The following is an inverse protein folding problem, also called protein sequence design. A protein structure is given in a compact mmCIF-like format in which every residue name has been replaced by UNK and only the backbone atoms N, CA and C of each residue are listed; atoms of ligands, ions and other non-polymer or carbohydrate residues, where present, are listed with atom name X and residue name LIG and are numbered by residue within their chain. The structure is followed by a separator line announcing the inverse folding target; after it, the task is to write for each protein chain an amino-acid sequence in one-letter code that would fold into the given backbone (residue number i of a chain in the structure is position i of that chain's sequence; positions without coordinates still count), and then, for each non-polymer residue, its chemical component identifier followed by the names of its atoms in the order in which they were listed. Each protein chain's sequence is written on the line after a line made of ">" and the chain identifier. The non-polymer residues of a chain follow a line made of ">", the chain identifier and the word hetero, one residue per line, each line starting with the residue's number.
data_IF_996500157740
#
_entry.id   IF_996500157740
#
_cell.length_a   1.000
_cell.length_b   1.000
_cell.length_c   1.000
_cell.angle_alpha   90.00
_cell.angle_beta   90.00
_cell.angle_gamma   90.00
#
_symmetry.space_group_name_H-M   'P 1'
#
loop_
_entity.id
_entity.type
_entity.pdbx_description
1 polymer ?
#
# COMPACT_ATOMS: atom_id res chain seq x y z
N UNK A 1 -15.53 20.50 -13.74
CA UNK A 1 -14.74 21.42 -13.47
C UNK A 1 -13.71 20.67 -12.32
N UNK A 2 -12.45 20.70 -13.10
CA UNK A 2 -11.24 19.84 -12.22
C UNK A 2 -10.28 20.66 -11.61
N UNK A 3 -10.39 21.13 -10.34
CA UNK A 3 -9.26 21.67 -9.72
C UNK A 3 -8.51 21.25 -9.03
N UNK A 4 -7.26 21.31 -8.90
CA UNK A 4 -6.11 21.20 -8.62
C UNK A 4 -6.33 21.28 -6.93
N UNK A 5 -5.71 20.40 -6.69
CA UNK A 5 -6.02 20.04 -4.98
C UNK A 5 -4.74 20.99 -3.93
N UNK A 6 -5.01 21.83 -3.31
CA UNK A 6 -3.98 22.52 -2.74
C UNK A 6 -4.01 22.60 -1.27
N UNK A 7 -3.91 21.14 -0.36
CA UNK A 7 -3.56 20.30 0.74
C UNK A 7 -3.18 19.56 0.96
N UNK A 8 -2.62 19.19 1.96
CA UNK A 8 -1.99 17.53 2.62
C UNK A 8 -3.01 17.35 3.85
N UNK A 9 -3.06 15.91 4.00
CA UNK A 9 -4.00 15.50 4.66
C UNK A 9 -3.23 14.91 5.96
N UNK A 10 -3.66 15.51 7.39
CA UNK A 10 -3.32 14.08 8.40
C UNK A 10 -4.09 14.00 9.13
N UNK A 11 -3.65 12.73 9.59
CA UNK A 11 -4.35 12.26 10.01
C UNK A 11 -3.57 11.34 11.87
N UNK A 12 -4.24 10.92 12.94
CA UNK A 12 -3.63 10.12 13.90
C UNK A 12 -4.16 9.09 14.15
N UNK A 13 -3.68 8.17 14.56
CA UNK A 13 -3.73 6.70 14.86
C UNK A 13 -2.99 6.06 16.34
N UNK A 14 -4.08 5.78 17.52
CA UNK A 14 -3.70 4.94 18.26
C UNK A 14 -3.22 3.31 18.42
N UNK A 15 -2.74 2.85 17.17
CA UNK A 15 -2.59 1.56 16.55
C UNK A 15 -0.84 0.77 18.02
N UNK A 16 -1.28 -0.07 18.85
CA UNK A 16 -0.33 -0.18 19.46
C UNK A 16 0.80 -1.17 18.68
N UNK A 17 -0.08 -1.99 17.85
CA UNK A 17 0.81 -2.94 16.96
C UNK A 17 1.63 -2.36 16.30
N UNK A 18 1.42 -1.11 15.42
CA UNK A 18 2.35 -0.22 14.83
C UNK A 18 1.72 -0.74 13.14
N UNK A 19 1.16 -1.33 12.94
CA UNK A 19 0.69 -1.59 11.69
C UNK A 19 -0.50 -1.31 11.38
N UNK A 20 -0.59 -0.06 10.68
CA UNK A 20 -1.94 0.55 9.92
C UNK A 20 -2.22 0.64 8.62
N UNK A 21 -0.73 0.80 7.62
CA UNK A 21 -1.15 0.84 6.54
C UNK A 21 -1.43 -0.40 5.75
N UNK A 22 -2.49 0.08 4.97
CA UNK A 22 -3.32 -1.26 3.58
C UNK A 22 -3.30 -0.99 2.59
N UNK A 23 -2.13 0.11 1.67
CA UNK A 23 -2.11 0.39 0.49
C UNK A 23 -1.49 -0.39 -0.22
N UNK A 24 -2.19 -1.70 -0.84
CA UNK A 24 -1.95 -2.75 -1.81
C UNK A 24 -0.83 -1.74 -3.26
N UNK A 25 -0.83 -0.15 -3.15
CA UNK A 25 -0.30 -0.05 -4.61
C UNK A 25 0.91 0.76 -3.71
N UNK A 26 1.20 0.66 -2.76
CA UNK A 26 2.43 0.58 -2.06
C UNK A 26 2.01 2.15 -1.36
N UNK A 27 2.66 1.99 -0.17
CA UNK A 27 2.60 2.80 1.24
C UNK A 27 3.23 4.27 0.78
N UNK A 28 3.91 4.65 -0.49
CA UNK A 28 4.95 5.98 -0.73
C UNK A 28 4.11 7.61 -0.69
N UNK A 29 2.58 7.47 -0.08
CA UNK A 29 1.56 8.51 -0.68
C UNK A 29 1.59 9.31 1.52
N UNK A 30 1.82 7.85 1.88
CA UNK A 30 2.32 8.24 3.52
C UNK A 30 3.37 8.33 4.38
N UNK A 31 3.55 9.13 4.99
CA UNK A 31 4.67 9.53 5.75
C UNK A 31 4.29 9.54 7.17
N UNK A 32 4.55 8.39 7.77
CA UNK A 32 4.07 8.33 9.11
C UNK A 32 5.22 8.70 9.85
N UNK A 33 4.88 9.39 11.27
CA UNK A 33 5.42 10.28 12.18
C UNK A 33 5.38 9.74 13.40
N UNK A 34 6.37 9.45 14.25
CA UNK A 34 5.97 8.72 15.74
C UNK A 34 5.87 10.08 16.60
N UNK A 35 5.09 10.45 16.83
CA UNK A 35 4.57 11.01 18.12
C UNK A 35 5.42 10.70 19.09
N UNK A 36 6.66 11.08 19.27
CA UNK A 36 7.40 10.00 20.39
C UNK A 36 6.76 10.85 21.79
N UNK A 37 6.27 9.81 22.44
CA UNK A 37 5.79 10.16 23.97
C UNK A 37 6.89 10.02 25.23
N UNK A 38 7.91 11.04 25.41
CA UNK A 38 8.24 10.68 26.82
C UNK A 38 7.76 12.69 27.40
N UNK A 39 6.62 12.47 28.02
CA UNK A 39 5.84 13.37 29.08
C UNK A 39 5.08 13.85 28.18
N UNK A 40 4.25 15.34 28.80
CA UNK A 40 3.16 15.92 28.37
C UNK A 40 3.65 17.05 26.72
N UNK A 41 3.01 17.17 26.06
CA UNK A 41 3.10 18.06 24.65
C UNK A 41 2.98 19.43 25.22
N UNK A 42 4.28 20.12 25.02
CA UNK A 42 3.96 21.37 25.44
C UNK A 42 3.29 22.51 24.46
N UNK A 43 2.08 22.30 24.60
CA UNK A 43 0.97 23.65 23.59
C UNK A 43 1.58 24.85 23.94
N UNK A 44 1.96 25.24 24.87
CA UNK A 44 2.34 26.51 24.98
C UNK A 44 3.49 26.79 24.85
N UNK A 45 4.64 26.18 24.60
CA UNK A 45 5.74 26.58 23.96
C UNK A 45 5.50 26.38 22.74
N UNK A 46 4.72 25.59 22.07
CA UNK A 46 4.39 25.13 20.45
C UNK A 46 3.92 26.89 19.97
N UNK A 47 2.94 27.12 21.21
CA UNK A 47 2.09 28.42 20.79
C UNK A 47 2.82 29.40 20.47
N UNK A 48 3.97 29.58 21.30
CA UNK A 48 4.85 30.63 21.33
C UNK A 48 5.75 30.44 19.79
N UNK A 49 6.17 29.57 19.23
CA UNK A 49 7.01 29.52 18.39
C UNK A 49 6.37 29.10 16.84
N UNK A 50 4.76 28.94 17.04
CA UNK A 50 3.86 28.70 15.53
C UNK A 50 4.12 29.79 14.61
N UNK A 51 4.12 30.69 15.22
CA UNK A 51 4.30 32.15 13.76
C UNK A 51 5.31 32.16 13.07
N UNK A 52 6.51 31.28 13.92
CA UNK A 52 7.58 31.57 13.36
C UNK A 52 8.36 30.04 12.48
N UNK A 53 7.31 29.18 12.86
CA UNK A 53 7.21 28.02 11.99
C UNK A 53 6.73 28.34 10.84
N UNK A 54 5.32 28.59 10.94
CA UNK A 54 5.17 29.46 9.45
C UNK A 54 5.16 30.42 8.10
N UNK A 55 6.46 31.27 9.31
CA UNK A 55 7.31 31.95 8.49
C UNK A 55 8.42 31.64 7.94
N UNK A 56 8.71 30.61 8.39
CA UNK A 56 9.86 29.42 8.49
C UNK A 56 9.44 29.09 6.40
N UNK A 57 8.54 28.36 6.74
CA UNK A 57 7.46 27.24 5.50
C UNK A 57 7.45 28.25 4.78
N UNK A 58 7.12 29.13 4.70
CA UNK A 58 6.77 30.58 3.86
C UNK A 58 7.94 30.64 2.84
N UNK A 59 8.96 31.36 3.73
CA UNK A 59 10.65 31.07 3.02
C UNK A 59 10.86 30.69 2.41
N UNK A 60 10.56 28.90 3.10
CA UNK A 60 11.32 27.46 1.87
C UNK A 60 10.12 27.56 0.70
N UNK A 61 8.78 28.17 0.72
CA UNK A 61 8.24 28.01 -0.49
C UNK A 61 8.53 29.45 -1.39
N UNK A 62 8.97 30.64 -0.71
CA UNK A 62 9.02 31.19 -1.41
C UNK A 62 10.36 31.56 -2.26
N UNK A 63 11.56 30.35 -1.86
CA UNK A 63 12.98 29.99 -1.91
C UNK A 63 12.46 28.73 -3.32
N UNK A 64 11.33 28.73 -3.77
CA UNK A 64 11.22 27.75 -4.81
C UNK A 64 12.03 26.26 -4.08
N UNK A 65 12.27 25.80 -2.82
CA UNK A 65 12.65 24.88 -1.69
C UNK A 65 11.90 23.23 -1.96
N UNK A 66 12.78 22.11 -2.93
CA UNK A 66 12.15 21.09 -3.27
C UNK A 66 11.41 20.52 -1.94
N UNK A 67 9.86 20.51 -1.83
CA UNK A 67 9.18 19.70 -0.91
C UNK A 67 8.70 18.50 -1.25
N UNK A 68 9.26 17.66 -2.63
CA UNK A 68 9.12 16.38 -3.14
C UNK A 68 9.85 15.75 -2.50
N UNK A 69 9.98 13.98 -2.41
CA UNK A 69 11.34 12.92 -2.21
C UNK A 69 12.21 13.11 -3.57
N UNK A 70 13.45 12.95 -3.37
CA UNK A 70 13.82 12.60 -4.51
C UNK A 70 13.95 10.71 -4.57
N UNK A 71 14.69 10.28 -5.02
CA UNK A 71 14.24 8.82 -5.41
C UNK A 71 15.03 8.20 -4.39
N UNK A 72 16.58 9.04 -3.86
CA UNK A 72 17.09 8.20 -2.66
C UNK A 72 16.05 8.44 -1.15
N UNK A 73 15.71 9.61 -0.85
CA UNK A 73 14.61 9.87 0.14
C UNK A 73 12.93 8.67 -0.30
N UNK A 74 12.74 8.70 -1.50
CA UNK A 74 11.78 7.85 -1.40
C UNK A 74 11.79 6.47 -1.32
N UNK A 75 13.11 5.88 -1.71
CA UNK A 75 13.18 4.19 -1.09
C UNK A 75 13.91 4.51 0.57
N UNK A 76 14.30 5.71 0.99
CA UNK A 76 14.39 5.38 2.81
C UNK A 76 12.80 5.41 3.35
N UNK A 77 11.91 6.01 2.44
CA UNK A 77 10.39 6.06 2.89
C UNK A 77 9.93 4.66 2.85
N UNK A 78 10.08 4.14 1.50
CA UNK A 78 9.54 2.69 1.63
C UNK A 78 9.82 1.86 2.54
N UNK A 79 11.21 1.56 3.25
CA UNK A 79 12.05 0.84 3.91
C UNK A 79 11.12 1.01 5.80
N UNK A 80 11.38 2.45 5.34
CA UNK A 80 10.45 3.28 7.22
C UNK A 80 9.15 2.36 7.28
N UNK A 81 8.15 2.96 5.84
CA UNK A 81 6.97 2.56 5.35
C UNK A 81 6.35 0.76 5.83
N UNK A 82 7.72 -0.42 5.39
CA UNK A 82 7.56 -1.68 6.46
C UNK A 82 7.14 -2.11 7.24
N UNK A 83 7.81 -1.01 8.07
CA UNK A 83 7.59 -1.08 9.74
C UNK A 83 6.32 -0.58 9.94
N UNK A 84 5.15 -0.01 9.27
CA UNK A 84 3.90 0.32 9.51
C UNK A 84 2.56 -0.73 8.58
N UNK A 85 3.35 -1.29 8.13
CA UNK A 85 2.66 -2.27 6.78
C UNK A 85 1.80 -3.64 7.63
N UNK A 86 0.60 -3.73 7.54
CA UNK A 86 -0.15 -4.51 7.90
C UNK A 86 -0.07 -5.22 7.31
N UNK A 87 0.12 -6.24 7.52
CA UNK A 87 0.04 -7.99 6.65
C UNK A 87 -1.56 -8.26 6.47
N UNK A 88 -1.71 -8.51 4.93
CA UNK A 88 -2.99 -8.80 4.55
C UNK A 88 -3.27 -10.37 4.96
N UNK A 89 -4.73 -10.30 5.89
CA UNK A 89 -4.91 -12.12 6.45
C UNK A 89 -4.90 -12.73 4.93
N UNK A 90 -4.95 -12.58 4.23
CA UNK A 90 -5.37 -13.34 2.57
C UNK A 90 -4.15 -13.66 2.25
N UNK A 91 -3.09 -13.24 2.68
CA UNK A 91 -1.61 -13.74 2.21
C UNK A 91 -1.20 -15.15 2.16
N UNK A 92 -1.33 -15.69 3.55
CA UNK A 92 -0.93 -16.66 4.23
C UNK A 92 -1.62 -17.73 3.17
N UNK A 93 -3.07 -17.71 3.25
CA UNK A 93 -3.99 -19.15 2.68
C UNK A 93 -3.52 -18.96 1.34
N UNK A 94 -3.37 -17.35 0.13
CA UNK A 94 -2.83 -17.94 -1.26
C UNK A 94 -1.71 -18.28 -1.05
N UNK A 95 -0.85 -17.84 -0.17
CA UNK A 95 0.76 -18.84 -0.15
C UNK A 95 0.41 -19.89 -0.03
N UNK A 96 0.10 -20.60 0.65
CA UNK A 96 -0.02 -21.85 1.15
C UNK A 96 -0.87 -22.68 0.32
N UNK A 97 -2.10 -22.06 -0.61
CA UNK A 97 -2.78 -22.69 -1.79
C UNK A 97 -1.82 -23.08 -3.30
N UNK A 98 -0.92 -21.58 -3.24
CA UNK A 98 0.21 -21.71 -4.37
C UNK A 98 0.83 -22.64 -4.40
N UNK A 99 1.59 -22.70 -3.05
CA UNK A 99 2.71 -23.87 -2.72
C UNK A 99 2.22 -25.43 -2.44
N UNK A 100 0.49 -25.43 -2.59
CA UNK A 100 0.16 -26.70 -2.51
C UNK A 100 0.85 -27.65 -3.61
N UNK A 101 -0.09 -29.13 -3.52
CA UNK A 101 0.26 -30.27 -4.86
C UNK A 101 -1.30 -30.06 -5.21
N UNK A 102 -0.78 -30.04 -6.53
CA UNK A 102 0.01 -29.48 -7.34
C UNK A 102 0.16 -28.40 -7.45
N UNK A 103 1.81 -28.03 -7.40
CA UNK A 103 2.32 -26.25 -7.11
C UNK A 103 1.56 -25.93 -8.33
N UNK A 104 1.12 -24.75 -8.04
CA UNK A 104 0.28 -23.46 -8.88
C UNK A 104 1.32 -23.12 -9.67
N UNK A 105 1.54 -22.81 -10.89
CA UNK A 105 2.27 -21.89 -11.41
C UNK A 105 1.46 -20.63 -12.43
N UNK A 106 -0.07 -20.76 -12.52
CA UNK A 106 -0.56 -20.35 -13.11
C UNK A 106 -1.50 -19.56 -12.62
N UNK A 107 -2.60 -18.98 -11.99
CA UNK A 107 -4.05 -18.94 -11.65
C UNK A 107 -4.85 -17.14 -12.03
N UNK A 108 -5.92 -17.74 -12.33
CA UNK A 108 -7.07 -16.51 -12.16
C UNK A 108 -7.21 -15.91 -10.90
N UNK A 109 -8.05 -14.83 -10.23
CA UNK A 109 -8.45 -14.09 -9.40
C UNK A 109 -9.57 -14.95 -9.00
N UNK A 110 -10.30 -15.30 -9.66
CA UNK A 110 -11.81 -15.80 -9.23
C UNK A 110 -11.25 -17.11 -8.51
N UNK A 111 -10.12 -17.76 -9.33
CA UNK A 111 -9.33 -19.23 -8.49
C UNK A 111 -9.10 -19.07 -7.11
N UNK A 112 -8.31 -18.28 -7.27
CA UNK A 112 -7.55 -17.41 -6.36
C UNK A 112 -8.61 -17.27 -4.66
N UNK A 113 -9.94 -16.39 -5.18
CA UNK A 113 -10.70 -16.23 -4.13
C UNK A 113 -11.57 -17.49 -4.04
N UNK A 114 -12.20 -17.90 -4.81
CA UNK A 114 -12.52 -19.84 -4.28
C UNK A 114 -12.27 -20.43 -3.76
N UNK A 115 -10.71 -20.76 -4.08
CA UNK A 115 -9.91 -21.52 -3.68
C UNK A 115 -8.84 -21.82 -2.36
N UNK A 116 -8.28 -20.14 -2.64
CA UNK A 116 -7.43 -19.97 -1.17
C UNK A 116 -7.90 -19.35 -0.24
N UNK A 117 -8.62 -18.09 -0.46
CA UNK A 117 -10.07 -17.57 0.34
C UNK A 117 -11.18 -18.47 0.82
N UNK A 118 -11.53 -19.11 0.51
CA UNK A 118 -12.81 -19.20 0.38
C UNK A 118 -14.10 -18.32 0.16
N UNK A 119 -14.16 -17.44 -1.15
CA UNK A 119 -15.74 -16.71 -1.44
C UNK A 119 -16.35 -17.41 -2.38
N UNK A 120 -17.44 -17.81 -2.11
CA UNK A 120 -17.89 -18.26 -3.17
C UNK A 120 -18.23 -17.37 -4.38
N UNK A 121 -18.33 -17.61 -5.47
CA UNK A 121 -18.30 -17.02 -6.99
C UNK A 121 -19.14 -15.97 -6.85
N UNK A 122 -20.19 -16.29 -6.54
CA UNK A 122 -21.44 -15.21 -6.27
C UNK A 122 -21.45 -13.80 -5.88
N UNK A 123 -20.22 -14.19 -4.83
CA UNK A 123 -19.87 -12.98 -3.73
C UNK A 123 -18.77 -12.11 -3.93
N UNK A 124 -17.95 -12.83 -5.32
CA UNK A 124 -16.96 -11.81 -5.59
C UNK A 124 -16.80 -10.74 -5.75
N UNK A 125 -16.59 -9.54 -6.15
CA UNK A 125 -16.57 -8.40 -6.09
C UNK A 125 -15.76 -7.51 -6.42
N UNK A 126 -15.31 -6.46 -7.24
CA UNK A 126 -14.66 -5.96 -7.36
C UNK A 126 -12.73 -5.54 -6.77
N UNK A 127 -13.99 -4.92 -5.04
CA UNK A 127 -12.97 -5.15 -4.29
C UNK A 127 -11.80 -5.99 -3.66
N UNK A 128 -12.57 -7.42 -3.90
CA UNK A 128 -11.98 -8.39 -3.14
C UNK A 128 -10.94 -8.84 -4.41
N UNK A 129 -11.13 -8.60 -5.68
CA UNK A 129 -10.46 -8.95 -7.12
C UNK A 129 -9.39 -8.12 -6.94
N UNK A 130 -8.85 -6.52 -7.02
CA UNK A 130 -8.02 -5.39 -6.25
C UNK A 130 -7.44 -6.36 -5.78
N UNK A 131 -7.95 -6.26 -4.19
CA UNK A 131 -6.94 -6.93 -3.13
C UNK A 131 -6.12 -8.23 -3.26
N UNK A 132 -6.41 -9.12 -4.04
CA UNK A 132 -6.02 -10.41 -4.69
C UNK A 132 -5.10 -9.82 -5.24
N UNK A 133 -5.46 -8.74 -6.25
CA UNK A 133 -4.24 -8.26 -7.26
C UNK A 133 -3.14 -7.24 -6.36
N UNK A 134 -3.28 -6.84 -5.56
CA UNK A 134 -2.36 -6.44 -4.58
C UNK A 134 -1.02 -7.43 -4.18
N UNK A 135 -2.06 -8.61 -3.32
CA UNK A 135 -1.01 -9.41 -2.65
C UNK A 135 -0.28 -10.46 -3.72
N UNK A 136 -1.31 -10.66 -4.98
CA UNK A 136 -0.09 -11.67 -6.29
C UNK A 136 1.01 -10.29 -6.60
N UNK A 137 0.68 -9.07 -6.89
CA UNK A 137 2.08 -8.18 -7.14
C UNK A 137 3.35 -8.25 -6.10
N UNK A 138 3.06 -8.46 -4.76
CA UNK A 138 3.65 -8.46 -3.74
C UNK A 138 4.65 -9.89 -3.88
N UNK A 139 3.47 -10.79 -4.09
CA UNK A 139 4.56 -12.00 -4.23
C UNK A 139 5.23 -12.24 -5.34
N UNK A 140 5.25 -10.98 -6.52
CA UNK A 140 6.44 -10.89 -7.18
C UNK A 140 5.53 -12.04 -8.48
N UNK A 141 4.28 -12.56 -8.62
CA UNK A 141 3.70 -12.89 -9.49
C UNK A 141 3.12 -11.57 -10.78
N UNK A 142 3.40 -11.97 -12.21
CA UNK A 142 2.97 -11.17 -13.27
C UNK A 142 1.71 -11.12 -13.91
N UNK A 143 0.99 -10.36 -14.24
CA UNK A 143 -0.45 -10.34 -15.20
C UNK A 143 -0.10 -10.64 -16.37
N UNK A 144 -0.79 -11.46 -17.16
CA UNK A 144 -0.77 -12.21 -18.36
C UNK A 144 -2.28 -12.35 -18.81
N UNK A 145 -2.80 -11.85 -20.46
CA UNK A 145 -3.38 -12.14 -20.66
C UNK A 145 -3.64 -13.68 -21.68
N UNK A 146 -4.37 -14.41 -21.04
CA UNK A 146 -4.59 -15.63 -22.06
C UNK A 146 -5.92 -15.33 -22.77
N UNK A 147 -5.74 -15.91 -23.99
CA UNK A 147 -7.26 -16.27 -24.64
C UNK A 147 -7.63 -17.71 -24.50
N UNK A 148 -8.82 -17.87 -24.39
CA UNK A 148 -9.52 -19.49 -23.96
C UNK A 148 -10.25 -19.69 -25.67
N UNK A 149 -10.19 -21.25 -25.42
CA UNK A 149 -10.37 -22.11 -26.62
C UNK A 149 -12.10 -21.23 -27.32
N UNK A 150 -11.86 -19.88 -26.99
CA UNK A 150 -13.73 -20.19 -27.47
C UNK A 150 -13.08 -18.20 -27.71
N UNK A 151 -12.51 -17.95 -27.37
CA UNK A 151 -11.71 -16.21 -28.21
C UNK A 151 -11.84 -15.32 -27.00
N UNK A 152 -12.90 -16.30 -25.66
CA UNK A 152 -12.90 -15.13 -24.44
C UNK A 152 -11.17 -14.46 -23.58
N UNK A 153 -11.46 -13.28 -23.92
CA UNK A 153 -10.11 -12.85 -22.61
C UNK A 153 -10.05 -12.98 -21.46
N UNK A 154 -8.92 -13.90 -20.61
CA UNK A 154 -8.98 -14.00 -19.59
C UNK A 154 -7.77 -13.55 -18.74
N UNK A 155 -7.82 -13.09 -17.74
CA UNK A 155 -6.84 -12.59 -17.20
C UNK A 155 -5.92 -13.55 -16.14
N UNK A 156 -4.83 -13.32 -16.55
CA UNK A 156 -4.26 -14.50 -15.27
C UNK A 156 -2.91 -14.21 -14.26
N UNK A 157 -2.53 -15.18 -13.52
CA UNK A 157 -1.25 -14.43 -12.45
C UNK A 157 -0.47 -15.48 -13.03
N UNK A 158 0.85 -15.70 -13.29
CA UNK A 158 1.49 -16.24 -14.10
C UNK A 158 3.04 -16.04 -12.99
N UNK A 159 3.62 -17.17 -12.47
CA UNK A 159 4.90 -16.79 -11.59
C UNK A 159 6.17 -17.19 -12.79
N UNK A 160 7.01 -15.87 -12.57
CA UNK A 160 7.80 -15.74 -13.15
C UNK A 160 8.92 -16.75 -12.93
N UNK A 161 9.48 -16.91 -14.18
CA UNK A 161 10.94 -18.09 -14.24
C UNK A 161 11.97 -17.82 -12.62
N UNK A 162 11.92 -18.97 -12.37
CA UNK A 162 13.41 -18.71 -11.45
C UNK A 162 14.48 -18.00 -12.24
N UNK A 163 15.01 -16.97 -12.23
CA UNK A 163 16.53 -16.78 -12.61
C UNK A 163 17.46 -17.88 -12.22
#
# INVERSE_FOLDING_TARGET
>A
MSVARQCAFAGTTNNEGGEFLRDPTGSRRFWPVEAGVVGDIDLEGLAEVRDQLWGEAVAMWQGEEQWWLDDEEAGLLVEHNEHYEAADPWTEPVVKWLAGPPRIEQASVDQILSHAVGVDVDKQHRGMQNRIGGIMTALGWQKRREYEAGGQRRRVWVKPPRG
#
